data_IF_178235987594
#
_entry.id   IF_178235987594
#
_cell.length_a   1.000
_cell.length_b   1.000
_cell.length_c   1.000
_cell.angle_alpha   90.00
_cell.angle_beta   90.00
_cell.angle_gamma   90.00
#
_symmetry.space_group_name_H-M   'P 1'
#
loop_
_entity.id
_entity.type
_entity.pdbx_description
1 polymer ?
#
# COMPACT_ATOMS: atom_id res chain seq x y z
N UNK A 1 -23.17 58.87 -13.00
CA UNK A 1 -23.46 58.41 -11.63
C UNK A 1 -23.71 57.46 -11.74
N UNK A 2 -24.65 56.80 -13.25
CA UNK A 2 -25.25 55.49 -13.11
C UNK A 2 -24.45 54.01 -13.15
N UNK A 3 -23.28 54.78 -14.18
CA UNK A 3 -22.04 53.96 -14.88
C UNK A 3 -20.94 53.08 -13.74
N UNK A 4 -21.12 53.63 -12.61
CA UNK A 4 -20.03 53.61 -11.62
C UNK A 4 -20.68 52.48 -10.61
N UNK A 5 -22.12 52.62 -10.68
CA UNK A 5 -23.16 51.67 -9.37
C UNK A 5 -23.15 50.22 -10.08
N UNK A 6 -23.21 50.42 -11.62
CA UNK A 6 -23.12 49.12 -12.16
C UNK A 6 -21.68 48.05 -12.35
N UNK A 7 -20.94 48.65 -12.17
CA UNK A 7 -19.38 47.74 -12.55
C UNK A 7 -18.97 47.73 -10.57
N UNK A 8 -19.35 48.64 -9.32
CA UNK A 8 -19.50 48.59 -8.19
C UNK A 8 -20.25 46.53 -8.31
N UNK A 9 -21.39 47.00 -8.72
CA UNK A 9 -22.69 45.60 -8.68
C UNK A 9 -21.56 44.41 -9.35
N UNK A 10 -21.08 44.54 -10.57
CA UNK A 10 -20.98 43.78 -11.28
C UNK A 10 -19.03 42.87 -10.74
N UNK A 11 -18.15 43.68 -9.92
CA UNK A 11 -17.34 43.33 -9.10
C UNK A 11 -17.88 42.50 -8.16
N UNK A 12 -18.59 43.22 -7.40
CA UNK A 12 -19.16 42.13 -6.26
C UNK A 12 -19.80 40.87 -6.28
N UNK A 13 -20.51 40.90 -7.88
CA UNK A 13 -20.74 39.08 -8.48
C UNK A 13 -19.84 38.79 -8.64
N UNK A 14 -18.54 39.07 -9.19
CA UNK A 14 -17.42 38.17 -9.76
C UNK A 14 -16.62 37.82 -8.53
N UNK A 15 -16.92 38.64 -7.27
CA UNK A 15 -15.91 38.38 -5.87
C UNK A 15 -16.69 37.43 -5.46
N UNK A 16 -17.98 37.72 -5.32
CA UNK A 16 -18.97 36.44 -4.52
C UNK A 16 -18.86 34.86 -5.36
N UNK A 17 -18.77 34.87 -6.25
CA UNK A 17 -18.45 33.63 -7.74
C UNK A 17 -17.70 33.24 -7.34
N UNK A 18 -16.05 34.07 -6.74
CA UNK A 18 -14.90 33.48 -6.81
C UNK A 18 -15.23 32.94 -5.19
N UNK A 19 -15.37 32.94 -3.92
CA UNK A 19 -15.75 33.17 -2.88
C UNK A 19 -16.35 31.62 -3.00
N UNK A 20 -17.33 31.45 -4.01
CA UNK A 20 -18.12 30.45 -3.77
C UNK A 20 -17.88 29.29 -4.22
N UNK A 21 -16.98 29.50 -5.44
CA UNK A 21 -16.00 28.71 -6.55
C UNK A 21 -15.19 28.11 -5.12
N UNK A 22 -14.40 28.74 -4.68
CA UNK A 22 -13.07 28.55 -3.44
C UNK A 22 -13.94 27.68 -2.50
N UNK A 23 -14.59 28.15 -1.67
CA UNK A 23 -15.37 27.53 -1.02
C UNK A 23 -16.04 25.90 -1.13
N UNK A 24 -16.71 26.17 -2.58
CA UNK A 24 -16.78 24.42 -3.19
C UNK A 24 -15.66 23.56 -3.25
N UNK A 25 -14.74 24.21 -4.46
CA UNK A 25 -13.25 23.13 -4.02
C UNK A 25 -12.56 22.72 -2.62
N UNK A 26 -12.84 23.56 -1.75
CA UNK A 26 -12.50 23.71 -0.74
C UNK A 26 -13.60 22.21 -0.01
N UNK A 27 -14.72 22.47 0.09
CA UNK A 27 -15.77 21.43 0.08
C UNK A 27 -15.51 19.98 -0.40
N UNK A 28 -15.26 20.41 -1.82
CA UNK A 28 -14.60 18.97 -2.53
C UNK A 28 -13.51 18.19 -2.14
N UNK A 29 -12.63 19.02 -1.58
CA UNK A 29 -11.39 18.51 -0.90
C UNK A 29 -11.49 17.91 0.43
N UNK A 30 -12.41 18.96 1.12
CA UNK A 30 -12.41 17.61 2.45
C UNK A 30 -13.70 16.67 2.19
N UNK A 31 -14.47 16.76 1.12
CA UNK A 31 -15.29 15.12 0.88
C UNK A 31 -14.88 13.99 0.30
N UNK A 32 -13.86 14.55 -0.61
CA UNK A 32 -13.55 12.98 -1.52
C UNK A 32 -12.23 12.86 -1.25
N UNK A 33 -11.20 13.78 -1.00
CA UNK A 33 -9.97 13.36 -0.11
C UNK A 33 -10.18 12.86 1.63
N UNK A 34 -10.75 13.23 2.15
CA UNK A 34 -10.71 12.73 3.59
C UNK A 34 -11.27 11.14 3.73
N UNK A 35 -12.47 11.07 2.78
CA UNK A 35 -12.81 9.65 2.75
C UNK A 35 -12.35 8.54 2.34
N UNK A 36 -11.60 9.22 1.50
CA UNK A 36 -11.20 7.51 0.52
C UNK A 36 -9.51 7.87 1.04
N UNK A 37 -8.61 8.92 1.83
CA UNK A 37 -7.23 8.72 2.26
C UNK A 37 -7.41 8.31 3.68
N UNK A 38 -8.66 8.60 4.30
CA UNK A 38 -8.99 7.74 5.58
C UNK A 38 -9.66 6.22 5.62
N UNK A 39 -9.57 5.80 4.22
CA UNK A 39 -10.10 4.54 4.09
C UNK A 39 -9.44 3.38 3.66
N UNK A 40 -8.59 2.49 4.43
CA UNK A 40 -7.72 1.42 4.31
C UNK A 40 -8.12 0.61 2.99
N UNK A 41 -9.11 0.28 2.84
CA UNK A 41 -9.90 -0.67 1.53
C UNK A 41 -9.65 0.09 0.69
N UNK A 42 -10.09 1.48 0.38
CA UNK A 42 -9.10 2.69 -1.18
C UNK A 42 -7.81 1.70 -1.19
N UNK A 43 -6.83 1.82 -0.39
CA UNK A 43 -5.58 1.47 -1.13
C UNK A 43 -5.37 0.22 -0.72
N UNK A 44 -5.87 -1.24 -0.61
CA UNK A 44 -5.97 -2.31 -0.55
C UNK A 44 -6.40 -2.81 -1.98
N UNK A 45 -7.66 -2.31 -2.54
CA UNK A 45 -8.54 -2.49 -3.80
C UNK A 45 -6.96 -2.01 -4.58
N UNK A 46 -7.18 -0.62 -4.62
CA UNK A 46 -6.09 0.10 -5.20
C UNK A 46 -5.22 -1.02 -5.67
N UNK A 47 -4.42 -1.89 -4.80
CA UNK A 47 -3.00 -2.15 -5.00
C UNK A 47 -3.57 -3.68 -5.48
N UNK A 48 -4.85 -3.93 -4.88
CA UNK A 48 -5.24 -5.58 -5.72
C UNK A 48 -5.68 -5.53 -6.64
N UNK A 49 -5.50 -4.69 -7.37
CA UNK A 49 -6.04 -4.61 -8.80
C UNK A 49 -5.12 -5.29 -9.61
N UNK A 50 -5.31 -6.12 -10.67
CA UNK A 50 -4.97 -6.55 -11.49
C UNK A 50 -3.44 -7.65 -11.20
N UNK A 51 -4.17 -8.25 -9.76
CA UNK A 51 -3.12 -9.25 -9.61
C UNK A 51 -1.48 -8.47 -9.06
N UNK A 52 -1.64 -7.35 -8.56
CA UNK A 52 -0.49 -6.55 -8.44
C UNK A 52 0.59 -7.35 -7.39
N UNK A 53 -0.08 -8.17 -6.14
CA UNK A 53 1.01 -8.33 -5.35
C UNK A 53 1.45 -10.00 -5.61
N UNK A 54 0.67 -10.74 -6.67
CA UNK A 54 1.83 -11.80 -7.19
C UNK A 54 2.88 -11.35 -8.25
N UNK A 55 2.42 -10.31 -9.06
CA UNK A 55 3.27 -9.71 -10.11
C UNK A 55 4.82 -9.34 -9.30
N UNK A 56 4.45 -8.49 -8.02
CA UNK A 56 5.14 -7.92 -7.55
C UNK A 56 5.94 -9.02 -6.86
N UNK A 57 5.70 -10.52 -6.45
CA UNK A 57 6.15 -11.35 -5.69
C UNK A 57 7.18 -12.04 -6.96
N UNK A 58 6.40 -12.22 -8.30
CA UNK A 58 7.54 -12.49 -9.17
C UNK A 58 8.19 -12.41 -9.89
N UNK A 59 8.13 -10.65 -9.51
CA UNK A 59 8.99 -9.71 -10.80
C UNK A 59 10.19 -9.56 -9.78
N UNK A 60 9.90 -9.04 -8.67
CA UNK A 60 10.85 -8.08 -7.88
C UNK A 60 11.47 -9.56 -6.74
N UNK A 61 10.48 -9.85 -5.80
CA UNK A 61 11.60 -11.11 -5.08
C UNK A 61 12.18 -12.01 -5.95
N UNK A 62 11.24 -12.92 -6.64
CA UNK A 62 12.03 -13.83 -7.55
C UNK A 62 12.94 -13.50 -8.94
N UNK A 63 13.21 -12.29 -9.30
CA UNK A 63 13.76 -11.57 -9.87
C UNK A 63 15.32 -12.29 -10.24
N UNK A 64 16.26 -12.71 -11.42
CA UNK A 64 16.99 -13.51 -11.56
C UNK A 64 18.49 -12.67 -10.64
N UNK A 65 18.37 -11.72 -10.56
CA UNK A 65 19.16 -10.28 -10.22
C UNK A 65 19.47 -10.60 -8.73
N UNK A 66 18.45 -10.92 -8.00
CA UNK A 66 18.19 -11.40 -6.56
C UNK A 66 18.65 -12.87 -6.08
N UNK A 67 18.63 -13.62 -6.92
CA UNK A 67 18.73 -15.03 -6.93
C UNK A 67 19.87 -15.28 -5.34
N UNK A 68 21.39 -14.27 -5.75
CA UNK A 68 21.81 -14.94 -4.33
C UNK A 68 21.55 -14.41 -3.41
N UNK A 69 21.02 -13.09 -3.01
CA UNK A 69 20.29 -12.78 -1.86
C UNK A 69 18.61 -14.01 -1.35
N UNK A 70 18.19 -14.47 -2.58
CA UNK A 70 17.09 -15.00 -1.92
C UNK A 70 18.11 -16.49 -1.70
N UNK A 71 18.75 -17.16 -2.32
CA UNK A 71 19.98 -18.34 -1.66
C UNK A 71 20.00 -17.82 -0.01
N UNK A 72 20.70 -16.96 -0.09
CA UNK A 72 21.50 -16.24 1.41
C UNK A 72 20.23 -16.15 2.36
N UNK A 73 19.00 -16.06 1.88
CA UNK A 73 17.98 -15.92 2.98
C UNK A 73 17.25 -17.64 3.37
N UNK A 74 17.43 -18.40 2.09
CA UNK A 74 17.18 -19.80 2.40
C UNK A 74 18.51 -20.48 3.23
N UNK A 75 19.97 -19.52 3.13
CA UNK A 75 20.77 -20.96 3.86
C UNK A 75 21.61 -21.52 2.87
N UNK A 76 22.67 -22.24 3.40
CA UNK A 76 23.37 -23.06 2.46
C UNK A 76 22.60 -24.33 2.00
N UNK A 77 21.39 -24.18 1.76
CA UNK A 77 20.79 -25.53 1.46
C UNK A 77 21.13 -26.15 -0.11
N UNK A 78 21.25 -27.30 -0.33
CA UNK A 78 21.70 -27.77 -1.52
C UNK A 78 20.69 -27.74 -2.69
N UNK A 79 20.26 -26.65 -3.03
CA UNK A 79 18.81 -26.87 -3.86
C UNK A 79 19.88 -27.10 -5.60
N UNK A 80 18.75 -27.68 -6.12
CA UNK A 80 19.49 -28.47 -7.00
C UNK A 80 18.89 -27.26 -8.62
N UNK A 81 18.21 -26.46 -8.18
CA UNK A 81 17.65 -25.66 -9.84
C UNK A 81 16.95 -24.30 -8.73
N UNK A 82 17.26 -23.58 -9.78
CA UNK A 82 16.28 -22.10 -9.66
C UNK A 82 14.62 -22.24 -9.35
N UNK A 83 13.91 -23.43 -9.98
CA UNK A 83 13.01 -23.52 -9.98
C UNK A 83 12.85 -24.19 -8.28
N UNK A 84 13.58 -24.87 -7.76
CA UNK A 84 13.14 -25.40 -6.71
C UNK A 84 13.78 -24.15 -5.55
N UNK A 85 14.70 -23.15 -5.67
CA UNK A 85 14.67 -22.15 -4.93
C UNK A 85 13.27 -21.26 -4.87
N UNK A 86 12.64 -20.98 -6.11
CA UNK A 86 11.21 -20.48 -6.16
C UNK A 86 10.27 -21.21 -5.00
N UNK A 87 10.21 -22.20 -5.17
CA UNK A 87 9.69 -23.57 -4.92
C UNK A 87 9.41 -23.17 -3.06
N UNK A 88 10.68 -23.46 -2.69
CA UNK A 88 11.34 -23.11 -1.21
C UNK A 88 10.62 -21.86 -0.66
N UNK A 89 10.97 -20.64 -1.38
CA UNK A 89 10.36 -19.74 -0.98
C UNK A 89 9.25 -18.98 -1.10
N UNK A 90 8.29 -19.86 -1.89
CA UNK A 90 7.07 -19.62 -1.89
C UNK A 90 6.28 -20.42 -0.64
N UNK A 91 6.97 -21.61 -0.30
CA UNK A 91 6.48 -22.71 1.05
C UNK A 91 6.94 -21.67 2.51
N UNK A 92 7.93 -21.12 2.34
CA UNK A 92 8.35 -20.49 3.75
C UNK A 92 7.90 -19.06 4.13
N UNK A 93 7.38 -18.30 2.83
CA UNK A 93 7.25 -16.50 2.71
C UNK A 93 5.65 -16.98 1.12
N UNK A 94 5.02 -17.50 1.56
CA UNK A 94 3.98 -17.76 0.85
C UNK A 94 3.40 -16.00 0.57
N UNK A 95 2.76 -15.78 -1.07
CA UNK A 95 2.80 -14.45 -1.65
C UNK A 95 1.73 -13.84 -0.81
N UNK A 96 0.55 -14.99 -0.19
CA UNK A 96 -0.64 -14.45 0.87
C UNK A 96 0.12 -13.91 2.08
N UNK A 97 1.07 -14.27 2.39
CA UNK A 97 1.60 -14.05 3.61
C UNK A 97 1.87 -12.34 3.47
N UNK A 98 3.12 -12.24 2.45
CA UNK A 98 3.10 -10.72 2.04
C UNK A 98 2.12 -9.82 1.52
N UNK A 99 0.86 -10.57 1.41
CA UNK A 99 0.02 -9.55 0.67
C UNK A 99 -0.86 -9.30 2.50
N UNK A 100 -1.01 -10.25 3.36
CA UNK A 100 -1.31 -9.97 4.34
C UNK A 100 -0.60 -8.81 5.50
N UNK A 101 0.48 -9.28 5.19
CA UNK A 101 1.52 -8.10 6.15
C UNK A 101 1.49 -6.55 5.65
N UNK A 102 1.25 -6.42 4.22
CA UNK A 102 1.05 -5.00 3.48
C UNK A 102 -0.30 -4.75 4.07
N UNK A 103 -1.15 -5.17 3.56
CA UNK A 103 -2.57 -4.89 3.83
C UNK A 103 -2.65 -4.43 5.81
N UNK A 104 -2.42 -5.17 6.37
CA UNK A 104 -2.13 -4.60 7.65
C UNK A 104 -1.24 -3.49 7.99
N UNK A 105 -0.19 -3.25 7.43
CA UNK A 105 0.78 -1.91 7.37
C UNK A 105 0.27 -0.99 6.50
N UNK A 106 -0.65 -0.88 5.44
CA UNK A 106 -2.05 0.06 5.04
C UNK A 106 -2.92 0.47 6.37
N UNK A 107 -3.29 -0.59 6.95
CA UNK A 107 -4.62 -0.65 7.81
C UNK A 107 -3.99 0.11 8.98
N UNK A 108 -2.74 0.09 9.72
CA UNK A 108 -2.19 1.00 10.85
C UNK A 108 -1.46 1.60 10.31
N UNK A 109 -1.35 2.37 9.20
CA UNK A 109 -1.12 3.49 8.74
C UNK A 109 -2.24 4.18 9.10
N UNK A 110 -3.70 4.18 8.46
CA UNK A 110 -4.98 4.68 7.93
C UNK A 110 -5.52 4.84 9.13
N UNK A 111 -5.04 3.81 10.49
CA UNK A 111 -5.68 4.16 12.13
C UNK A 111 -5.06 4.87 12.25
N UNK A 112 -3.59 5.39 12.65
CA UNK A 112 -2.90 6.28 13.01
C UNK A 112 -3.01 7.39 12.26
N UNK A 113 -3.36 7.82 11.11
CA UNK A 113 -3.77 9.16 10.46
C UNK A 113 -5.50 9.45 10.72
N UNK A 114 -6.17 8.50 11.17
CA UNK A 114 -7.65 8.94 11.84
C UNK A 114 -7.38 8.90 13.50
N UNK A 115 -6.52 9.06 13.65
CA UNK A 115 -6.12 8.80 15.14
C UNK A 115 -7.35 7.52 16.21
N UNK A 116 -7.04 6.53 15.49
CA UNK A 116 -7.97 5.30 16.02
C UNK A 116 -6.83 4.54 16.88
N UNK A 117 -5.25 5.20 16.39
CA UNK A 117 -4.04 4.98 17.50
C UNK A 117 -2.82 5.54 17.69
N UNK A 118 -2.58 5.67 18.63
CA UNK A 118 -1.78 7.19 19.03
C UNK A 118 -0.07 7.05 19.05
N UNK A 119 -0.08 5.82 18.26
CA UNK A 119 0.95 6.08 17.45
C UNK A 119 1.14 4.72 16.82
N UNK A 120 2.07 5.15 15.42
CA UNK A 120 2.27 4.11 13.95
C UNK A 120 3.37 3.26 14.56
N UNK A 121 2.73 2.24 14.24
CA UNK A 121 3.24 1.02 14.50
C UNK A 121 3.57 0.01 13.05
N UNK A 122 4.50 0.07 12.19
CA UNK A 122 5.18 -0.43 11.35
C UNK A 122 6.00 -1.55 11.59
N UNK A 123 5.98 -2.84 11.26
CA UNK A 123 6.14 -4.01 11.49
C UNK A 123 6.01 -5.11 10.83
N UNK A 124 7.14 -6.45 10.64
CA UNK A 124 6.34 -7.81 9.84
C UNK A 124 6.35 -8.75 10.99
N UNK A 125 5.37 -9.25 10.71
CA UNK A 125 5.36 -10.10 11.66
C UNK A 125 6.06 -11.33 11.17
N UNK A 126 7.34 -12.10 11.40
CA UNK A 126 7.89 -13.04 10.82
C UNK A 126 7.88 -14.43 12.16
N UNK A 127 6.93 -14.23 12.42
CA UNK A 127 6.39 -15.83 13.13
C UNK A 127 6.03 -16.35 12.78
N UNK A 128 5.04 -16.73 11.08
CA UNK A 128 4.62 -17.60 10.31
C UNK A 128 5.46 -18.23 9.88
N UNK A 129 6.63 -17.04 9.13
CA UNK A 129 7.42 -17.81 7.85
C UNK A 129 8.39 -18.78 8.66
N UNK A 130 8.75 -18.12 10.42
CA UNK A 130 9.83 -19.08 10.97
C UNK A 130 9.29 -19.95 11.44
N UNK A 131 8.06 -20.08 11.52
CA UNK A 131 7.77 -21.89 11.77
C UNK A 131 7.67 -22.70 10.71
N UNK A 132 7.52 -22.34 9.37
CA UNK A 132 7.49 -23.10 7.90
C UNK A 132 9.07 -23.04 7.85
N UNK A 133 10.45 -22.60 8.10
CA UNK A 133 11.71 -22.81 8.03
C UNK A 133 11.71 -24.36 8.26
N UNK A 134 12.00 -24.65 9.28
CA UNK A 134 12.19 -25.84 10.06
C UNK A 134 11.39 -27.49 9.10
N UNK A 135 10.28 -26.83 9.19
CA UNK A 135 9.54 -28.85 8.31
C UNK A 135 9.93 -28.88 6.93
N UNK A 136 9.56 -26.89 6.18
CA UNK A 136 10.28 -27.00 4.98
C UNK A 136 11.82 -27.24 4.52
N UNK A 137 12.52 -26.98 5.65
CA UNK A 137 13.98 -27.14 5.00
C UNK A 137 14.55 -28.86 5.18
N UNK A 138 14.07 -29.48 6.06
CA UNK A 138 14.00 -30.90 6.14
C UNK A 138 13.49 -31.85 5.15
N UNK A 139 12.30 -31.18 4.14
CA UNK A 139 11.82 -32.01 3.38
C UNK A 139 12.83 -31.74 1.94
N UNK A 140 13.69 -30.54 1.69
CA UNK A 140 15.19 -30.69 1.02
C UNK A 140 16.11 -31.35 1.51
N UNK A 141 16.60 -31.78 2.37
CA UNK A 141 17.82 -32.81 2.99
C UNK A 141 17.25 -34.37 2.72
#
# INVERSE_FOLDING_TARGET
MFLLFGAIRTVATLILGIVIFLGFLFLLGERTFSANLLNADFYKDTISGQDTYNRIYDQVLLDQELQETTRDLLGDIKVVSHQDVVQLLREIVPPEYLRSQVEDAIQRSVDYLNQDADTLELYLDLGPPLDLIKPTLLAYV
#
